data_IF_662643396137
#
_entry.id   IF_662643396137
#
_cell.length_a   1.000
_cell.length_b   1.000
_cell.length_c   1.000
_cell.angle_alpha   90.00
_cell.angle_beta   90.00
_cell.angle_gamma   90.00
#
_symmetry.space_group_name_H-M   'P 1'
#
loop_
_entity.id
_entity.type
_entity.pdbx_description
1 polymer ?
#
# COMPACT_ATOMS: atom_id res chain seq x y z
N UNK A 1 0.60 -11.69 -6.29
CA UNK A 1 1.67 -10.84 -6.02
C UNK A 1 1.71 -9.27 -6.40
N UNK A 2 1.59 -9.85 -8.33
CA UNK A 2 2.12 -8.41 -8.96
C UNK A 2 1.10 -7.26 -8.96
N UNK A 3 0.31 -7.72 -8.54
CA UNK A 3 -1.24 -6.59 -8.50
C UNK A 3 -1.11 -5.76 -7.23
N UNK A 4 -1.10 -6.68 -6.04
CA UNK A 4 -0.90 -6.10 -4.63
C UNK A 4 0.30 -5.01 -4.75
N UNK A 5 1.83 -5.13 -5.58
CA UNK A 5 2.77 -4.46 -5.32
C UNK A 5 2.00 -3.52 -6.78
N UNK A 6 1.64 -3.18 -7.39
CA UNK A 6 1.28 -2.21 -8.48
C UNK A 6 0.05 -1.58 -8.12
N UNK A 7 -0.59 -2.02 -7.44
CA UNK A 7 -1.75 -1.52 -6.27
C UNK A 7 -1.09 -0.34 -5.45
N UNK A 8 -0.31 -0.87 -4.27
CA UNK A 8 0.27 -0.37 -3.01
C UNK A 8 1.62 1.07 -4.02
N UNK A 9 2.28 0.13 -4.99
CA UNK A 9 2.96 1.64 -5.89
C UNK A 9 2.17 2.56 -6.38
N UNK A 10 1.08 2.23 -6.77
CA UNK A 10 0.04 3.23 -7.96
C UNK A 10 -0.21 4.26 -6.43
N UNK A 11 -0.78 3.57 -5.26
CA UNK A 11 -1.57 4.58 -4.08
C UNK A 11 -0.29 5.56 -3.65
N UNK A 12 1.24 4.77 -3.25
CA UNK A 12 1.70 6.08 -2.80
C UNK A 12 2.08 6.53 -4.19
N UNK A 13 2.14 6.09 -5.27
CA UNK A 13 3.25 6.92 -6.22
C UNK A 13 2.04 8.37 -6.49
N UNK A 14 0.84 8.28 -6.58
CA UNK A 14 -0.02 9.12 -6.40
C UNK A 14 -0.61 9.98 -5.36
N UNK A 15 -0.03 9.84 -4.37
CA UNK A 15 -0.28 10.41 -2.69
C UNK A 15 1.00 11.01 -2.76
N UNK A 16 2.31 10.61 -3.49
CA UNK A 16 3.34 11.41 -3.32
C UNK A 16 3.40 12.83 -4.61
N UNK A 17 2.55 12.43 -5.44
CA UNK A 17 2.15 13.59 -6.58
C UNK A 17 1.62 14.52 -5.84
N UNK A 18 0.55 14.26 -4.89
CA UNK A 18 -0.45 15.30 -4.57
C UNK A 18 0.29 16.02 -3.59
N UNK A 19 1.09 15.29 -2.98
CA UNK A 19 1.63 15.83 -2.03
C UNK A 19 3.16 17.27 -2.29
N UNK A 20 3.33 16.55 -3.41
CA UNK A 20 4.30 17.67 -4.15
C UNK A 20 3.18 18.94 -4.57
N UNK A 21 2.14 18.60 -5.07
CA UNK A 21 1.26 19.86 -5.38
C UNK A 21 0.97 20.69 -4.21
N UNK A 22 0.39 19.71 -3.49
CA UNK A 22 0.03 20.51 -1.90
C UNK A 22 1.40 21.92 -1.35
N UNK A 23 2.71 21.47 -1.80
CA UNK A 23 3.92 22.03 -1.55
C UNK A 23 4.02 23.54 -1.85
N UNK A 24 3.58 23.29 -3.24
CA UNK A 24 4.09 24.69 -4.55
C UNK A 24 2.50 25.33 -4.61
N UNK A 25 1.23 24.67 -3.99
CA UNK A 25 0.10 25.43 -4.48
C UNK A 25 -0.82 25.76 -3.08
N UNK A 26 -0.65 24.70 -2.26
CA UNK A 26 -1.66 24.74 -1.33
C UNK A 26 -2.90 24.91 -1.23
N UNK A 27 -3.25 23.84 -2.40
CA UNK A 27 -5.08 23.62 -2.80
C UNK A 27 -5.65 23.37 -1.52
N UNK A 28 -5.00 22.72 -0.30
CA UNK A 28 -6.13 21.84 0.50
C UNK A 28 -5.47 22.66 2.29
N UNK A 29 -6.07 22.95 2.54
CA UNK A 29 -5.75 23.86 4.58
C UNK A 29 -4.97 22.37 5.15
N UNK A 30 -3.84 23.04 6.21
CA UNK A 30 -3.23 22.12 6.81
C UNK A 30 -3.98 20.44 7.52
N UNK A 31 -4.96 21.17 8.32
CA UNK A 31 -6.12 20.32 8.99
C UNK A 31 -6.42 19.47 7.81
N UNK A 32 -6.99 19.70 6.53
CA UNK A 32 -7.52 18.32 5.35
C UNK A 32 -6.30 17.95 5.19
N UNK A 33 -5.21 18.80 4.53
CA UNK A 33 -3.79 17.62 4.54
C UNK A 33 -3.44 16.60 5.18
N UNK A 34 -3.24 17.15 6.51
CA UNK A 34 -2.94 16.27 7.32
C UNK A 34 -3.81 15.26 8.01
N UNK A 35 -5.23 15.06 7.74
CA UNK A 35 -5.95 14.12 8.15
C UNK A 35 -6.17 12.75 6.59
N UNK A 36 -6.00 13.90 5.29
CA UNK A 36 -5.92 13.08 4.04
C UNK A 36 -4.44 12.07 4.14
N UNK A 37 -3.43 12.86 4.45
CA UNK A 37 -2.12 12.15 4.50
C UNK A 37 -2.16 11.03 5.92
N UNK A 38 -2.62 10.81 6.88
CA UNK A 38 -3.01 9.79 8.16
C UNK A 38 -3.81 8.80 6.93
N UNK A 39 -4.55 9.31 6.66
CA UNK A 39 -5.67 8.06 5.88
C UNK A 39 -5.15 7.31 4.70
N UNK A 40 -4.66 8.21 4.05
CA UNK A 40 -3.36 7.73 2.86
C UNK A 40 -2.51 6.44 3.25
N UNK A 41 -1.96 7.08 4.24
CA UNK A 41 -1.22 6.09 4.92
C UNK A 41 -1.39 5.06 5.44
N UNK A 42 -2.60 4.80 6.04
CA UNK A 42 -3.48 3.60 7.48
C UNK A 42 -3.95 3.02 5.52
N UNK A 43 -4.29 3.53 4.38
CA UNK A 43 -4.74 2.70 3.13
C UNK A 43 -3.45 2.21 3.10
N UNK A 44 -2.31 2.20 2.85
CA UNK A 44 -0.97 1.87 2.58
C UNK A 44 -0.56 0.75 3.17
N UNK A 45 -0.52 1.20 4.58
CA UNK A 45 -0.45 -0.20 5.55
C UNK A 45 -1.27 -1.21 5.24
N UNK A 46 -2.56 -1.36 5.43
CA UNK A 46 -3.29 -2.24 5.00
C UNK A 46 -3.07 -3.08 3.60
N UNK A 47 -3.03 -2.42 2.70
CA UNK A 47 -2.44 -3.18 1.16
C UNK A 47 -1.34 -3.71 1.01
N UNK A 48 -0.10 -3.38 2.30
CA UNK A 48 0.95 -3.89 2.22
C UNK A 48 0.46 -5.14 3.01
N UNK A 49 -0.31 -5.29 4.63
CA UNK A 49 -0.42 -6.22 5.61
C UNK A 49 -1.10 -7.54 4.23
N UNK A 50 -1.96 -7.11 3.61
CA UNK A 50 -3.27 -7.76 2.18
C UNK A 50 -1.92 -8.76 1.90
N UNK A 51 -1.07 -7.73 1.41
CA UNK A 51 -0.22 -8.41 0.23
C UNK A 51 0.78 -9.52 0.96
N UNK A 52 1.14 -8.73 2.08
CA UNK A 52 1.85 -9.35 2.82
C UNK A 52 1.56 -11.10 2.94
N UNK A 53 -0.25 -11.04 3.87
CA UNK A 53 -0.67 -12.40 4.02
C UNK A 53 -0.79 -13.11 2.85
N UNK A 54 -1.19 -12.27 1.57
CA UNK A 54 -1.31 -13.37 0.44
C UNK A 54 -0.23 -14.11 -0.01
N UNK A 55 0.99 -13.36 0.35
CA UNK A 55 2.09 -13.81 -0.26
C UNK A 55 2.61 -15.53 0.60
N UNK A 56 2.60 -15.18 2.37
CA UNK A 56 2.74 -15.87 3.13
C UNK A 56 1.82 -16.99 2.59
N UNK A 57 0.37 -17.10 2.51
CA UNK A 57 -0.35 -18.20 2.21
C UNK A 57 -0.11 -18.58 1.09
N UNK A 58 -0.06 -18.09 0.03
CA UNK A 58 0.93 -18.75 -1.51
C UNK A 58 2.42 -19.43 -1.35
N UNK A 59 2.74 -18.44 -0.41
CA UNK A 59 4.33 -19.50 -0.44
C UNK A 59 3.99 -21.01 0.93
N UNK A 60 3.03 -20.97 1.62
CA UNK A 60 2.97 -22.13 2.06
C UNK A 60 2.55 -23.14 1.27
N UNK A 61 0.83 -22.20 0.42
CA UNK A 61 0.65 -23.55 -0.37
C UNK A 61 1.49 -23.95 -1.17
N UNK A 62 2.47 -23.39 -1.82
CA UNK A 62 3.54 -23.98 -2.61
C UNK A 62 4.52 -25.18 -1.67
N UNK A 63 4.44 -24.46 -0.79
CA UNK A 63 5.66 -26.00 -0.24
C UNK A 63 4.72 -26.87 0.81
N UNK A 64 3.74 -27.30 0.69
CA UNK A 64 2.71 -27.98 0.99
C UNK A 64 3.01 -28.79 -0.75
N UNK A 65 2.28 -28.37 -1.78
CA UNK A 65 2.21 -29.08 -3.13
C UNK A 65 3.78 -29.79 -3.48
N UNK A 66 4.76 -29.12 -3.12
CA UNK A 66 6.40 -29.57 -3.35
C UNK A 66 6.68 -30.49 -2.01
N UNK A 67 5.62 -30.98 -1.14
CA UNK A 67 6.04 -32.07 0.03
C UNK A 67 6.80 -31.74 1.00
N UNK A 68 7.46 -30.11 0.84
CA UNK A 68 8.55 -29.65 2.13
C UNK A 68 7.69 -29.89 3.61
N UNK A 69 6.29 -29.00 3.44
CA UNK A 69 5.15 -29.73 4.67
C UNK A 69 4.32 -30.12 4.32
N UNK A 70 3.63 -31.05 5.80
CA UNK A 70 2.64 -31.72 5.69
C UNK A 70 1.83 -30.89 6.03
#
# INVERSE_FOLDING_TARGET
>A
MKIAVIIGLSLFTAWAAMAIIQLWFEPLTAEVFVKLSVTAGVVEVVVLIVALVIREYCSEKELKSKGYLD
#
